data_IF_317099551802
#
_entry.id   IF_317099551802
#
_cell.length_a   1.000
_cell.length_b   1.000
_cell.length_c   1.000
_cell.angle_alpha   90.00
_cell.angle_beta   90.00
_cell.angle_gamma   90.00
#
_symmetry.space_group_name_H-M   'P 1'
#
loop_
_entity.id
_entity.type
_entity.pdbx_description
1 polymer ?
#
# COMPACT_ATOMS: atom_id res chain seq x y z
N UNK A 1 -4.00 -9.32 -24.56
CA UNK A 1 -4.62 -8.49 -24.72
C UNK A 1 -4.87 -7.37 -23.43
N UNK A 2 -5.39 -7.77 -22.42
CA UNK A 2 -5.67 -7.50 -21.01
C UNK A 2 -5.02 -6.34 -20.76
N UNK A 3 -3.60 -6.60 -20.32
CA UNK A 3 -2.45 -5.63 -19.95
C UNK A 3 -2.44 -4.57 -20.96
N UNK A 4 -2.34 -4.91 -21.95
CA UNK A 4 -2.26 -3.49 -22.62
C UNK A 4 -3.84 -2.26 -22.64
N UNK A 5 -4.72 -3.19 -22.56
CA UNK A 5 -6.00 -2.76 -22.49
C UNK A 5 -6.07 -1.88 -20.81
N UNK A 6 -5.31 -2.08 -19.93
CA UNK A 6 -4.97 -1.63 -18.85
C UNK A 6 -4.23 -0.60 -18.38
N UNK A 7 -2.89 -0.71 -19.57
CA UNK A 7 -1.90 0.41 -20.08
C UNK A 7 -2.95 1.52 -20.40
N UNK A 8 -3.80 1.23 -21.33
CA UNK A 8 -4.39 1.93 -21.85
C UNK A 8 -5.28 3.27 -21.31
N UNK A 9 -6.07 2.68 -19.91
CA UNK A 9 -6.91 2.76 -18.59
C UNK A 9 -5.75 3.43 -17.81
N UNK A 10 -4.98 3.31 -17.63
CA UNK A 10 -3.74 3.84 -16.26
C UNK A 10 -3.70 4.96 -17.12
N UNK A 11 -3.19 5.14 -18.09
CA UNK A 11 -2.74 6.69 -19.01
C UNK A 11 -3.85 7.92 -18.92
N UNK A 12 -5.19 7.09 -19.60
CA UNK A 12 -6.10 8.12 -19.18
C UNK A 12 -6.49 8.57 -17.74
N UNK A 13 -6.46 7.96 -16.57
CA UNK A 13 -7.06 8.49 -15.58
C UNK A 13 -5.65 9.23 -14.84
N UNK A 14 -4.54 9.80 -15.18
CA UNK A 14 -3.78 10.56 -14.66
C UNK A 14 -4.03 11.89 -15.14
N UNK A 15 -5.33 12.03 -15.49
CA UNK A 15 -5.71 13.73 -15.58
C UNK A 15 -6.35 14.51 -15.31
N UNK A 16 -6.76 13.99 -13.68
CA UNK A 16 -7.29 14.74 -12.91
C UNK A 16 -6.96 14.02 -11.30
N UNK A 17 -5.46 14.97 -10.94
CA UNK A 17 -5.26 15.03 -9.55
C UNK A 17 -6.42 15.55 -8.60
N UNK A 18 -6.98 14.38 -8.51
CA UNK A 18 -7.12 14.67 -6.95
C UNK A 18 -5.81 14.51 -5.92
N UNK A 19 -6.16 15.68 -4.90
CA UNK A 19 -5.31 15.84 -3.51
C UNK A 19 -5.64 14.80 -2.58
N UNK A 20 -4.32 14.03 -3.21
CA UNK A 20 -4.76 12.53 -2.34
C UNK A 20 -3.78 12.82 -1.01
N UNK A 21 -4.89 12.40 -0.24
CA UNK A 21 -4.17 12.55 1.05
C UNK A 21 -2.89 11.24 1.47
N UNK A 22 -2.17 11.80 2.33
CA UNK A 22 -0.78 10.84 2.80
C UNK A 22 -0.22 10.27 1.37
N UNK A 23 0.39 11.08 0.44
CA UNK A 23 1.18 10.80 -0.72
C UNK A 23 2.18 12.12 -0.73
N UNK A 24 3.52 11.98 -0.76
CA UNK A 24 4.11 12.49 -1.16
C UNK A 24 5.46 12.21 -1.90
N UNK A 25 5.25 12.97 -3.16
CA UNK A 25 5.91 12.33 -4.35
C UNK A 25 5.61 10.76 -4.87
N UNK A 26 6.37 9.84 -4.99
CA UNK A 26 5.82 8.70 -5.45
C UNK A 26 5.50 7.77 -4.33
N UNK A 27 5.80 8.59 -2.95
CA UNK A 27 5.84 7.71 -1.65
C UNK A 27 4.35 7.93 -1.53
N UNK A 28 4.03 7.01 -0.35
CA UNK A 28 2.82 7.15 -0.01
C UNK A 28 2.63 6.09 1.60
N UNK A 29 1.53 6.50 2.41
CA UNK A 29 1.30 6.27 3.85
C UNK A 29 0.24 6.14 4.68
N UNK A 30 0.39 4.91 5.25
CA UNK A 30 -0.98 5.28 6.27
C UNK A 30 -0.63 5.41 7.65
N UNK A 31 -1.56 5.62 8.85
CA UNK A 31 -1.41 5.63 9.86
C UNK A 31 -3.14 4.94 10.08
N UNK A 32 -3.15 4.12 11.16
CA UNK A 32 -4.75 3.88 11.72
C UNK A 32 -4.19 3.02 13.03
N UNK A 33 -5.27 3.42 13.61
CA UNK A 33 -5.65 3.04 14.94
C UNK A 33 -7.04 1.68 15.17
N UNK A 34 -6.33 0.58 15.65
CA UNK A 34 -7.25 -0.62 15.65
C UNK A 34 -7.19 -1.58 17.11
N UNK A 35 -8.42 -2.06 17.07
CA UNK A 35 -8.53 -2.33 18.97
C UNK A 35 -7.03 -3.07 19.44
N UNK A 36 -6.79 -3.85 18.80
CA UNK A 36 -5.38 -4.85 18.66
C UNK A 36 -4.22 -4.36 19.11
N UNK A 37 -3.86 -2.25 18.43
CA UNK A 37 -2.54 -1.91 18.54
C UNK A 37 -2.87 -0.94 17.29
N UNK A 38 -1.56 0.24 17.14
CA UNK A 38 -1.61 0.76 16.49
C UNK A 38 -0.86 0.53 15.37
N UNK A 39 -0.94 0.90 13.77
CA UNK A 39 -0.87 0.10 12.30
C UNK A 39 -0.45 1.37 11.80
N UNK A 40 1.12 1.17 11.04
CA UNK A 40 1.48 2.27 10.46
C UNK A 40 2.32 1.71 9.07
N UNK A 41 1.62 1.88 8.07
CA UNK A 41 3.04 1.77 6.79
C UNK A 41 3.32 2.87 5.42
N UNK A 42 4.35 2.42 4.86
CA UNK A 42 5.02 2.77 4.17
C UNK A 42 5.18 2.44 2.50
N UNK A 43 5.17 3.24 1.53
CA UNK A 43 5.07 1.99 0.37
C UNK A 43 6.04 3.33 -0.48
N UNK A 44 7.17 3.27 -1.58
CA UNK A 44 7.88 3.83 -2.48
C UNK A 44 7.93 3.86 -3.62
N UNK A 45 6.89 4.15 -4.47
CA UNK A 45 6.79 3.96 -5.80
C UNK A 45 7.80 3.65 -6.54
N UNK A 46 7.96 2.47 -7.20
CA UNK A 46 9.17 2.60 -7.93
C UNK A 46 9.11 3.72 -9.48
N UNK A 47 9.75 4.53 -9.70
CA UNK A 47 10.35 5.45 -10.43
C UNK A 47 9.75 5.45 -11.98
N UNK A 48 10.44 4.34 -12.23
CA UNK A 48 10.42 3.47 -13.39
C UNK A 48 9.71 3.29 -14.70
N UNK A 49 8.46 3.33 -13.71
CA UNK A 49 7.23 3.62 -14.35
C UNK A 49 6.86 4.62 -14.99
N UNK A 50 7.35 5.57 -15.03
CA UNK A 50 7.17 6.97 -15.70
C UNK A 50 7.75 7.11 -16.74
N UNK A 51 9.12 6.05 -17.25
CA UNK A 51 9.17 5.85 -18.59
C UNK A 51 8.21 5.39 -19.60
N UNK A 52 7.50 4.53 -18.84
CA UNK A 52 5.84 4.17 -19.55
C UNK A 52 4.84 4.86 -19.55
N UNK A 53 5.38 6.11 -18.79
CA UNK A 53 3.67 6.95 -19.15
C UNK A 53 2.70 6.54 -17.64
N UNK A 54 3.48 5.96 -16.53
CA UNK A 54 2.71 5.33 -15.66
C UNK A 54 3.08 6.16 -14.37
N UNK A 55 2.49 6.76 -13.63
CA UNK A 55 2.26 7.57 -12.48
C UNK A 55 2.62 6.73 -11.33
N UNK A 56 4.28 6.63 -10.47
CA UNK A 56 4.60 5.56 -9.43
C UNK A 56 3.65 5.85 -8.23
N UNK A 57 3.14 6.72 -7.93
CA UNK A 57 2.88 7.18 -6.98
C UNK A 57 1.25 6.51 -6.96
N UNK A 58 0.50 6.13 -8.01
CA UNK A 58 -0.86 5.19 -7.72
C UNK A 58 -0.86 4.55 -7.24
N UNK A 59 0.23 3.33 -7.51
CA UNK A 59 0.34 1.99 -7.18
C UNK A 59 0.81 2.32 -5.86
N UNK A 60 1.99 2.79 -5.36
CA UNK A 60 2.05 3.15 -3.66
C UNK A 60 1.10 4.19 -2.80
N UNK A 61 0.25 4.66 -3.32
CA UNK A 61 -0.99 4.92 -2.43
C UNK A 61 -2.07 3.94 -2.35
N UNK A 62 -2.49 3.74 -3.67
CA UNK A 62 -3.66 2.60 -3.58
C UNK A 62 -3.33 1.57 -2.99
N UNK A 63 -1.86 1.39 -2.53
CA UNK A 63 -1.78 -0.46 -1.70
C UNK A 63 -1.77 0.12 -0.13
N UNK A 64 -1.41 1.60 -0.49
CA UNK A 64 -1.21 1.70 1.49
C UNK A 64 -3.11 2.12 2.11
N UNK A 65 -4.07 2.39 0.50
CA UNK A 65 -5.46 3.28 1.31
C UNK A 65 -5.99 1.50 1.27
N UNK A 66 -5.26 0.62 0.67
CA UNK A 66 -5.80 -0.73 0.09
C UNK A 66 -5.55 -1.75 1.75
N UNK A 67 -4.49 -1.65 2.11
CA UNK A 67 -4.10 -2.22 3.62
C UNK A 67 -4.51 -1.22 4.88
N UNK A 68 -5.24 -0.08 5.12
CA UNK A 68 -5.21 0.67 5.65
C UNK A 68 -7.24 0.58 6.02
N UNK A 69 -7.84 0.75 4.68
CA UNK A 69 -9.77 0.02 4.40
C UNK A 69 -9.29 -2.02 5.33
N UNK A 70 -8.18 -2.57 5.02
CA UNK A 70 -8.14 -3.96 5.40
C UNK A 70 -7.85 -3.82 7.02
N UNK A 71 -7.54 -2.99 7.54
CA UNK A 71 -7.36 -2.65 9.48
C UNK A 71 -8.51 -2.32 9.85
N UNK A 72 -9.27 -1.20 9.20
CA UNK A 72 -10.43 -0.63 9.22
C UNK A 72 -11.74 -1.91 9.32
N UNK A 73 -11.44 -2.38 8.47
CA UNK A 73 -12.95 -3.34 8.18
C UNK A 73 -13.15 -4.86 8.90
N UNK A 74 -11.81 -5.27 8.76
CA UNK A 74 -11.49 -6.72 9.72
C UNK A 74 -11.56 -6.44 10.94
N UNK A 75 -11.98 -8.00 11.52
CA UNK A 75 -11.51 -8.20 12.56
C UNK A 75 -9.95 -8.97 12.66
N UNK A 76 -9.34 -8.22 12.57
CA UNK A 76 -7.71 -8.74 12.80
C UNK A 76 -7.53 -9.36 13.92
N UNK A 77 -6.48 -10.48 13.33
CA UNK A 77 -6.10 -11.22 15.20
C UNK A 77 -4.73 -10.45 14.34
N UNK A 78 -3.48 -10.19 15.52
CA UNK A 78 -2.69 -9.80 15.44
C UNK A 78 -1.19 -10.55 15.62
N UNK A 79 -1.23 -11.30 14.75
CA UNK A 79 0.34 -11.78 14.65
C UNK A 79 1.37 -11.84 13.59
N UNK A 80 2.30 -12.64 13.31
CA UNK A 80 2.94 -11.93 11.93
C UNK A 80 2.95 -12.14 10.96
N UNK A 81 1.87 -13.43 10.59
CA UNK A 81 1.38 -13.86 9.45
C UNK A 81 0.86 -12.71 9.07
N UNK A 82 -0.65 -11.87 9.96
CA UNK A 82 -1.42 -10.94 9.39
C UNK A 82 -0.88 -9.99 8.72
N UNK A 83 0.52 -9.20 9.13
CA UNK A 83 0.88 -8.61 7.76
C UNK A 83 1.49 -8.50 7.09
N UNK A 84 1.62 -9.99 6.48
CA UNK A 84 2.03 -10.70 5.27
C UNK A 84 1.08 -10.55 4.51
N UNK A 85 -0.33 -11.39 5.09
CA UNK A 85 -1.63 -11.62 4.33
C UNK A 85 -2.28 -10.08 4.12
N UNK A 86 -2.03 -8.93 4.75
CA UNK A 86 -2.64 -7.58 4.65
C UNK A 86 -2.10 -7.26 3.30
N UNK A 87 -0.68 -7.30 3.52
CA UNK A 87 -0.19 -6.73 2.10
C UNK A 87 -0.70 -7.76 0.98
N UNK A 88 -0.49 -9.26 1.19
CA UNK A 88 -1.04 -9.91 0.13
C UNK A 88 -2.52 -9.84 -0.24
N UNK A 89 -3.59 -9.41 1.00
CA UNK A 89 -4.85 -9.27 0.38
C UNK A 89 -4.82 -7.84 -0.57
N UNK A 90 -3.97 -7.19 0.05
CA UNK A 90 -4.25 -5.36 -0.40
C UNK A 90 -3.49 -5.21 -1.70
N UNK A 91 -2.71 -6.23 -2.23
CA UNK A 91 -2.15 -6.12 -3.60
C UNK A 91 -3.11 -6.66 -4.67
N UNK A 92 -3.89 -8.01 -4.13
CA UNK A 92 -4.89 -8.62 -4.49
C UNK A 92 -5.94 -7.32 -5.07
N UNK A 93 -6.51 -6.77 -4.11
CA UNK A 93 -7.70 -5.85 -4.03
C UNK A 93 -7.12 -4.93 -5.13
N UNK A 94 -5.80 -4.80 -5.15
CA UNK A 94 -5.17 -3.89 -6.51
C UNK A 94 -5.35 -4.40 -7.92
N UNK A 95 -5.27 -5.54 -7.82
CA UNK A 95 -5.44 -6.58 -9.48
C UNK A 95 -6.76 -6.77 -9.73
N UNK A 96 -8.06 -6.44 -8.39
CA UNK A 96 -9.10 -6.72 -9.02
C UNK A 96 -9.62 -5.60 -9.29
N UNK A 97 -8.56 -4.33 -9.26
CA UNK A 97 -9.76 -2.34 -9.42
C UNK A 97 -10.43 -2.46 -10.83
N UNK A 98 -11.23 -2.32 -10.94
CA UNK A 98 -11.24 -1.89 -12.05
C UNK A 98 -10.86 -0.78 -12.95
N UNK A 99 -10.06 0.40 -11.92
CA UNK A 99 -8.97 1.35 -12.69
C UNK A 99 -7.82 0.98 -13.36
N UNK A 100 -7.42 -0.56 -12.71
CA UNK A 100 -6.32 -1.13 -13.28
C UNK A 100 -5.16 -0.47 -12.94
N UNK A 101 -4.68 -0.58 -11.84
CA UNK A 101 -3.57 0.22 -11.00
C UNK A 101 -1.90 -0.82 -11.16
N UNK A 102 -1.75 -0.24 -12.62
CA UNK A 102 -0.10 -0.77 -13.08
C UNK A 102 0.77 0.20 -12.19
N UNK A 103 1.86 -0.72 -11.55
CA UNK A 103 3.04 -0.03 -11.31
C UNK A 103 4.01 -1.43 -10.04
N UNK A 104 4.18 -0.79 -9.46
CA UNK A 104 5.21 -1.39 -8.32
C UNK A 104 5.76 -0.26 -7.57
N UNK A 105 5.94 -0.83 -5.51
CA UNK A 105 6.71 -0.13 -4.90
C UNK A 105 7.23 -1.11 -3.89
N UNK A 106 7.91 -0.18 -2.97
CA UNK A 106 8.40 -0.88 -2.05
C UNK A 106 7.22 -1.27 -0.74
N UNK A 107 7.32 -1.98 0.23
CA UNK A 107 6.22 -1.69 1.49
C UNK A 107 6.71 -2.13 2.73
N UNK A 108 6.51 -1.62 3.76
CA UNK A 108 6.87 -1.14 5.08
C UNK A 108 5.87 -1.52 5.75
N UNK A 109 5.55 -2.22 6.16
CA UNK A 109 4.07 -2.30 7.85
C UNK A 109 4.82 -2.48 8.82
N UNK A 110 4.48 -1.84 9.75
CA UNK A 110 4.50 -1.88 11.21
C UNK A 110 3.17 -1.90 11.80
N UNK A 111 3.59 -3.16 12.80
CA UNK A 111 2.16 -3.30 13.79
C UNK A 111 2.51 -2.89 15.49
N UNK A 112 2.19 -2.07 16.51
CA UNK A 112 2.50 -1.79 17.35
C UNK A 112 1.28 -2.94 18.10
N UNK A 113 1.52 -4.19 19.16
CA UNK A 113 0.85 -4.72 19.94
C UNK A 113 0.11 -3.92 21.20
N UNK A 114 -1.02 -3.74 21.31
CA UNK A 114 -0.97 -2.96 22.33
C UNK A 114 -0.84 -3.54 23.81
N UNK A 115 -1.91 -5.05 23.60
CA UNK A 115 -1.36 -5.89 25.25
C UNK A 115 -0.19 -6.56 25.12
N UNK A 116 0.11 -6.88 24.19
CA UNK A 116 1.48 -7.68 24.18
C UNK A 116 2.61 -7.37 24.45
N UNK A 117 2.73 -5.84 23.38
CA UNK A 117 4.17 -4.64 23.68
C UNK A 117 5.05 -5.46 22.64
N UNK A 118 4.45 -6.37 21.32
CA UNK A 118 5.26 -7.00 20.58
C UNK A 118 5.06 -6.11 19.25
N UNK A 119 6.35 -5.87 18.52
CA UNK A 119 6.26 -5.01 16.85
C UNK A 119 6.37 -6.28 15.82
N UNK A 120 5.00 -6.30 15.11
CA UNK A 120 4.97 -6.95 14.30
C UNK A 120 5.31 -6.04 13.19
N UNK A 121 6.09 -6.84 12.09
CA UNK A 121 6.52 -6.04 11.26
C UNK A 121 6.32 -6.97 9.48
N UNK A 122 6.45 -6.11 8.55
CA UNK A 122 6.41 -7.22 6.94
C UNK A 122 6.95 -6.03 6.07
N UNK A 123 8.08 -6.41 5.64
CA UNK A 123 8.76 -5.39 4.92
C UNK A 123 9.05 -6.52 3.15
N UNK A 124 8.64 -5.77 2.12
CA UNK A 124 8.98 -6.05 0.74
C UNK A 124 9.60 -4.69 0.16
N UNK A 125 10.99 -5.33 -0.34
CA UNK A 125 12.19 -4.18 -1.07
C UNK A 125 13.06 -3.71 -0.02
N UNK A 126 13.33 -2.16 -0.07
CA UNK A 126 14.31 -1.79 0.17
C UNK A 126 13.94 -0.64 1.57
N UNK A 127 12.64 -0.28 2.16
CA UNK A 127 12.55 0.44 2.63
C UNK A 127 12.44 -0.36 4.15
N UNK A 128 12.34 0.27 5.40
CA UNK A 128 12.60 -0.21 6.63
C UNK A 128 12.42 0.69 8.02
N UNK A 129 12.69 0.35 8.82
CA UNK A 129 12.53 1.28 10.52
C UNK A 129 13.32 0.57 11.52
N UNK A 130 13.76 1.68 12.56
CA UNK A 130 14.67 1.54 13.67
C UNK A 130 13.78 1.53 14.95
N UNK A 131 14.21 0.83 15.89
CA UNK A 131 13.94 0.80 16.92
C UNK A 131 15.29 1.36 17.68
N UNK A 132 14.69 2.61 18.75
CA UNK A 132 15.66 3.63 19.68
C UNK A 132 15.15 3.10 21.19
#
# INVERSE_FOLDING_TARGET
NDENECLLKTKQNNSSIEHRTNVYGDDAFFITKHRLGDFLGVADGVGGWREHGIDPSLFSSSLMDACKSLIDNKLLDLNPLTLKELLSKGYKQLLEDKQCIIGSSTACIVALHNEQRILHTANLGDSGFVVI
#
